data_IF_372941909776
#
_entry.id   IF_372941909776
#
_cell.length_a   1.000
_cell.length_b   1.000
_cell.length_c   1.000
_cell.angle_alpha   90.00
_cell.angle_beta   90.00
_cell.angle_gamma   90.00
#
_symmetry.space_group_name_H-M   'P 1'
#
loop_
_entity.id
_entity.type
_entity.pdbx_description
1 polymer ?
#
# COMPACT_ATOMS: atom_id res chain seq x y z
N UNK A 1 4.51 -9.16 -10.13
CA UNK A 1 6.37 -9.29 -9.47
C UNK A 1 6.23 -9.87 -8.17
N UNK A 2 5.13 -8.98 -7.20
CA UNK A 2 5.00 -9.22 -6.15
C UNK A 2 5.03 -10.85 -5.53
N UNK A 3 4.43 -11.53 -5.89
CA UNK A 3 4.91 -13.19 -5.95
C UNK A 3 5.97 -13.59 -6.30
N UNK A 4 6.71 -13.28 -7.22
CA UNK A 4 7.64 -13.90 -7.48
C UNK A 4 8.68 -13.25 -6.43
N UNK A 5 8.52 -12.34 -6.02
CA UNK A 5 9.86 -11.46 -5.20
C UNK A 5 9.39 -12.57 -3.78
N UNK A 6 8.30 -12.74 -3.35
CA UNK A 6 7.94 -13.89 -2.23
C UNK A 6 8.28 -15.40 -2.34
N UNK A 7 8.67 -15.34 -3.61
CA UNK A 7 8.74 -16.88 -3.61
C UNK A 7 10.10 -17.34 -3.69
N UNK A 8 11.06 -16.03 -3.87
CA UNK A 8 12.56 -16.16 -3.95
C UNK A 8 12.84 -15.13 -2.47
N UNK A 9 12.26 -15.02 -1.86
CA UNK A 9 13.03 -14.44 -0.29
C UNK A 9 12.63 -15.36 0.94
N UNK A 10 11.18 -16.26 0.62
CA UNK A 10 10.33 -16.96 1.39
C UNK A 10 9.86 -16.33 2.33
N UNK A 11 8.81 -16.94 3.19
CA UNK A 11 7.96 -16.51 4.32
C UNK A 11 7.71 -15.32 5.25
N UNK A 12 9.24 -16.19 5.80
CA UNK A 12 10.13 -15.30 6.54
C UNK A 12 10.43 -13.76 6.85
N UNK A 13 10.79 -13.14 5.50
CA UNK A 13 11.14 -11.96 5.16
C UNK A 13 9.75 -11.19 5.13
N UNK A 14 9.35 -9.88 6.02
CA UNK A 14 8.72 -8.99 5.50
C UNK A 14 8.41 -8.47 4.22
N UNK A 15 7.50 -7.97 3.57
CA UNK A 15 7.66 -7.20 2.27
C UNK A 15 6.28 -6.46 2.47
N UNK A 16 7.24 -5.02 1.53
CA UNK A 16 6.18 -4.21 1.55
C UNK A 16 5.98 -3.89 -0.01
N UNK A 17 4.58 -2.91 -0.39
CA UNK A 17 4.70 -2.45 -1.67
C UNK A 17 4.40 -1.35 -1.48
N UNK A 18 5.14 -0.32 -2.34
CA UNK A 18 4.89 1.31 -2.85
C UNK A 18 4.16 1.22 -3.56
N UNK A 19 3.34 1.99 -4.03
CA UNK A 19 2.48 2.39 -5.36
C UNK A 19 3.10 3.70 -5.89
N UNK A 20 4.01 4.57 -4.96
CA UNK A 20 4.53 6.03 -5.23
C UNK A 20 3.42 6.50 -5.71
N UNK A 21 2.19 7.23 -5.52
CA UNK A 21 1.12 8.04 -5.62
C UNK A 21 0.27 7.60 -6.73
N UNK A 22 0.56 6.30 -7.24
CA UNK A 22 0.34 5.61 -8.36
C UNK A 22 -1.07 4.89 -8.99
N UNK A 23 -1.82 4.94 -8.30
CA UNK A 23 -3.37 4.44 -8.15
C UNK A 23 -4.08 5.31 -7.65
N UNK A 24 -5.75 5.56 -8.52
CA UNK A 24 -7.16 5.68 -7.63
C UNK A 24 -7.71 5.05 -6.11
N UNK A 25 -8.17 5.35 -5.73
CA UNK A 25 -8.95 4.96 -4.26
C UNK A 25 -9.43 3.23 -4.71
N UNK A 26 -10.08 3.60 -5.37
CA UNK A 26 -10.73 2.20 -5.85
C UNK A 26 -9.71 1.32 -6.19
N UNK A 27 -8.67 1.47 -7.00
CA UNK A 27 -7.42 0.27 -7.62
C UNK A 27 -7.12 0.21 -6.76
N UNK A 28 -6.45 1.21 -5.33
CA UNK A 28 -5.81 1.34 -4.19
C UNK A 28 -6.36 -0.03 -3.34
N UNK A 29 -7.62 0.28 -2.77
CA UNK A 29 -8.70 -0.74 -2.16
C UNK A 29 -8.46 -2.42 -3.07
N UNK A 30 -8.85 -2.27 -3.94
CA UNK A 30 -8.76 -3.40 -4.66
C UNK A 30 -7.27 -4.35 -4.63
N UNK A 31 -6.53 -3.44 -4.86
CA UNK A 31 -4.68 -4.11 -4.93
C UNK A 31 -4.76 -4.68 -3.61
N UNK A 32 -4.94 -3.63 -2.54
CA UNK A 32 -4.39 -3.61 -1.28
C UNK A 32 -5.36 -4.97 -0.75
N UNK A 33 -6.53 -5.38 -0.69
CA UNK A 33 -7.07 -6.50 -0.72
C UNK A 33 -6.82 -7.81 -1.35
N UNK A 34 -5.96 -7.83 -2.51
CA UNK A 34 -4.96 -8.44 -3.15
C UNK A 34 -3.53 -8.89 -2.32
N UNK A 35 -3.43 -7.91 -1.75
CA UNK A 35 -1.86 -7.89 -0.86
C UNK A 35 -1.92 -8.63 0.47
N UNK A 36 -3.26 -8.34 1.10
CA UNK A 36 -3.43 -9.01 2.21
C UNK A 36 -3.68 -10.27 2.19
N UNK A 37 -3.94 -10.96 1.14
CA UNK A 37 -4.23 -12.21 0.94
C UNK A 37 -2.76 -12.87 0.55
N UNK A 38 -1.95 -12.16 0.33
CA UNK A 38 -0.49 -12.27 0.24
C UNK A 38 0.65 -12.06 1.34
N UNK A 39 -0.02 -11.74 2.60
CA UNK A 39 0.57 -11.52 4.04
C UNK A 39 1.47 -9.89 3.32
N UNK A 40 1.12 -9.44 2.99
CA UNK A 40 1.92 -7.66 2.66
C UNK A 40 1.84 -6.85 4.41
N UNK A 41 3.42 -6.67 4.35
CA UNK A 41 3.49 -6.10 5.71
C UNK A 41 2.97 -4.67 5.31
N UNK A 42 3.20 -3.61 4.99
CA UNK A 42 2.61 -2.22 4.82
C UNK A 42 2.41 -2.24 3.39
N UNK A 43 1.35 -0.98 3.12
CA UNK A 43 1.43 -0.67 1.35
C UNK A 43 1.49 1.29 1.69
N UNK A 44 2.29 0.86 0.75
CA UNK A 44 3.12 2.93 0.71
C UNK A 44 2.54 3.24 -0.06
N UNK A 45 1.68 4.88 0.02
CA UNK A 45 1.62 5.94 -0.74
C UNK A 45 0.64 5.45 -1.27
N UNK A 46 -0.29 4.83 -1.68
CA UNK A 46 -1.27 3.96 -2.44
C UNK A 46 -1.76 5.10 -3.54
N UNK A 47 -2.25 6.29 -3.07
CA UNK A 47 -3.28 7.47 -3.81
C UNK A 47 -2.05 8.81 -3.81
N UNK A 48 -2.79 9.67 -4.81
CA UNK A 48 -1.78 10.73 -5.09
C UNK A 48 -1.76 11.42 -3.17
N UNK A 49 -0.41 11.92 -3.19
CA UNK A 49 0.13 12.59 -1.78
C UNK A 49 -1.33 13.32 -1.33
N UNK A 50 -1.76 14.77 -2.32
CA UNK A 50 -2.88 15.86 -1.82
C UNK A 50 -3.94 15.21 -1.42
N UNK A 51 -4.11 14.17 -1.77
CA UNK A 51 -5.60 13.17 -1.86
C UNK A 51 -5.80 12.50 -0.47
N UNK A 52 -5.90 13.50 0.82
CA UNK A 52 -5.96 12.68 1.91
C UNK A 52 -7.46 12.26 2.04
N UNK A 53 -8.35 12.83 1.87
CA UNK A 53 -9.73 12.30 1.78
C UNK A 53 -9.32 10.59 1.20
N UNK A 54 -8.80 10.56 0.34
CA UNK A 54 -8.51 9.01 -0.50
C UNK A 54 -8.00 8.28 0.30
N UNK A 55 -6.72 8.35 0.89
CA UNK A 55 -5.38 7.92 2.08
C UNK A 55 -6.69 7.60 2.65
N UNK A 56 -7.05 8.00 3.26
CA UNK A 56 -8.49 7.77 4.68
C UNK A 56 -9.53 7.04 3.97
N UNK A 57 -9.56 6.83 2.82
CA UNK A 57 -10.72 6.14 2.39
C UNK A 57 -9.85 4.33 2.17
N UNK A 58 -8.86 4.39 1.87
CA UNK A 58 -7.52 3.50 1.81
C UNK A 58 -7.11 2.83 3.02
N UNK A 59 -6.67 3.56 4.21
CA UNK A 59 -6.75 3.31 5.28
C UNK A 59 -7.77 2.79 5.96
N UNK A 60 -9.13 3.01 6.36
CA UNK A 60 -10.13 2.82 6.84
C UNK A 60 -10.99 1.10 6.22
N UNK A 61 -10.59 1.23 4.63
CA UNK A 61 -11.09 -0.14 3.89
C UNK A 61 -10.26 -1.07 4.12
N UNK A 62 -9.05 -1.22 4.68
CA UNK A 62 -8.05 -2.30 4.70
C UNK A 62 -7.42 -2.24 5.95
N UNK A 63 -7.43 -3.76 6.59
CA UNK A 63 -6.10 -3.78 7.30
C UNK A 63 -4.90 -3.62 7.39
N UNK A 64 -4.07 -3.88 6.15
CA UNK A 64 -2.75 -3.63 6.44
C UNK A 64 -2.64 -2.31 6.12
N UNK A 65 -1.73 -1.60 7.41
CA UNK A 65 -1.07 -0.92 7.50
C UNK A 65 -0.53 0.03 6.24
N UNK A 66 -1.33 1.54 6.18
CA UNK A 66 -0.66 2.31 5.07
C UNK A 66 -0.27 3.46 5.46
N UNK A 67 1.28 3.68 4.20
CA UNK A 67 1.61 5.02 4.70
C UNK A 67 1.75 6.41 3.72
N UNK A 68 1.78 6.91 4.04
CA UNK A 68 2.19 8.36 2.90
C UNK A 68 2.93 9.23 3.79
N UNK A 69 3.56 10.00 3.03
CA UNK A 69 4.22 11.32 3.57
C UNK A 69 5.93 11.82 3.19
N UNK A 70 6.59 11.17 2.50
CA UNK A 70 7.40 11.53 1.86
C UNK A 70 7.43 12.44 0.30
N UNK A 71 6.03 12.82 -0.07
CA UNK A 71 6.32 14.33 -0.65
C UNK A 71 4.97 15.32 0.40
N UNK A 72 5.10 14.61 1.61
CA UNK A 72 4.82 15.99 2.50
C UNK A 72 6.11 17.19 2.76
N UNK A 73 5.51 18.42 2.91
CA UNK A 73 6.48 19.48 3.14
C UNK A 73 6.59 20.05 4.43
N UNK A 74 5.67 20.25 4.88
CA UNK A 74 4.92 21.09 6.10
C UNK A 74 4.15 20.28 7.43
N UNK A 75 4.30 20.62 8.33
CA UNK A 75 3.67 20.21 9.71
C UNK A 75 1.87 20.47 10.12
#
# INVERSE_FOLDING_TARGET
MFTAVRKLVGDDIPLSFDANNGHSVSTAIRQGRQFEAMTIYHFEEPVAQYDYTGIKQVADALDVPVSAGEHEYTR
#
